data_IF_472508000646
#
_entry.id   IF_472508000646
#
_cell.length_a   1.000
_cell.length_b   1.000
_cell.length_c   1.000
_cell.angle_alpha   90.00
_cell.angle_beta   90.00
_cell.angle_gamma   90.00
#
_symmetry.space_group_name_H-M   'P 1'
#
loop_
_entity.id
_entity.type
_entity.pdbx_description
1 polymer ?
#
# COMPACT_ATOMS: atom_id res chain seq x y z
N UNK A 1 39.45 35.40 -8.88
CA UNK A 1 38.23 34.96 -9.20
C UNK A 1 37.85 33.96 -7.81
N UNK A 2 37.00 35.25 -6.72
CA UNK A 2 36.36 34.66 -5.77
C UNK A 2 35.06 34.37 -6.00
N UNK A 3 34.97 33.30 -6.28
CA UNK A 3 33.70 32.14 -6.15
C UNK A 3 33.52 31.69 -4.98
N UNK A 4 32.99 32.35 -3.84
CA UNK A 4 32.89 31.84 -2.48
C UNK A 4 31.54 31.01 -3.16
N UNK A 5 31.89 30.04 -3.54
CA UNK A 5 31.06 28.74 -3.76
C UNK A 5 30.42 28.23 -2.96
N UNK A 6 30.46 28.09 -1.37
CA UNK A 6 29.34 27.89 -0.46
C UNK A 6 28.10 27.72 -0.49
N UNK A 7 27.87 26.49 -0.28
CA UNK A 7 26.58 26.00 -0.05
C UNK A 7 25.56 27.04 -0.02
N UNK A 8 26.05 28.30 0.23
CA UNK A 8 24.68 29.53 0.46
C UNK A 8 23.98 29.74 -0.39
N UNK A 9 24.68 29.50 -1.74
CA UNK A 9 24.02 30.44 -2.78
C UNK A 9 23.40 29.22 -3.32
N UNK A 10 23.19 27.52 -3.08
CA UNK A 10 22.40 26.86 -4.19
C UNK A 10 21.96 25.80 -2.82
N UNK A 11 21.25 25.93 -1.53
CA UNK A 11 21.02 25.31 -0.43
C UNK A 11 20.01 24.21 -0.76
N UNK A 12 19.08 24.73 -1.51
CA UNK A 12 18.01 23.74 -1.92
C UNK A 12 18.24 22.39 -2.84
N UNK A 13 19.39 23.52 -3.77
CA UNK A 13 20.01 22.26 -4.58
C UNK A 13 20.73 21.21 -3.76
N UNK A 14 21.73 21.80 -3.25
CA UNK A 14 22.76 20.77 -2.12
C UNK A 14 21.48 19.76 -1.63
N UNK A 15 20.33 19.86 -0.70
CA UNK A 15 19.58 19.37 -0.26
C UNK A 15 18.99 18.58 -0.90
N UNK A 16 18.29 18.41 -1.89
CA UNK A 16 17.72 17.70 -2.94
C UNK A 16 18.99 16.71 -4.00
N UNK A 17 20.28 17.04 -3.42
CA UNK A 17 21.22 15.76 -4.10
C UNK A 17 21.21 14.73 -3.04
N UNK A 18 21.59 15.92 -2.09
CA UNK A 18 22.10 14.74 -0.82
C UNK A 18 20.57 13.67 -0.52
N UNK A 19 19.61 14.36 -0.75
CA UNK A 19 18.15 13.21 -0.39
C UNK A 19 17.96 12.25 -1.71
N UNK A 20 18.52 12.82 -3.18
CA UNK A 20 18.60 11.92 -3.96
C UNK A 20 19.63 10.74 -3.69
N UNK A 21 20.57 11.26 -2.93
CA UNK A 21 22.09 9.95 -2.88
C UNK A 21 21.67 9.20 -1.57
N UNK A 22 20.63 9.72 -0.96
CA UNK A 22 20.23 8.94 0.56
C UNK A 22 19.43 8.00 -0.25
N UNK A 23 18.41 8.47 -0.82
CA UNK A 23 17.58 6.95 -1.68
C UNK A 23 17.94 6.22 -2.96
N UNK A 24 19.10 6.78 -3.08
CA UNK A 24 19.77 5.73 -4.02
C UNK A 24 20.56 4.64 -3.24
N UNK A 25 21.03 5.14 -2.38
CA UNK A 25 22.29 4.38 -1.62
C UNK A 25 21.27 3.61 -0.89
N UNK A 26 20.23 3.55 -0.30
CA UNK A 26 19.01 2.72 -0.04
C UNK A 26 18.12 1.92 -0.73
N UNK A 27 18.09 2.34 -1.85
CA UNK A 27 16.68 1.64 -2.77
C UNK A 27 17.68 1.33 -4.01
N UNK A 28 18.60 1.63 -4.70
CA UNK A 28 19.41 1.48 -6.32
C UNK A 28 18.24 2.25 -6.89
N UNK A 29 17.28 3.16 -6.32
CA UNK A 29 16.66 3.58 -7.22
C UNK A 29 16.63 5.14 -7.43
N UNK A 30 17.08 5.76 -8.45
CA UNK A 30 16.58 7.05 -8.59
C UNK A 30 14.97 7.48 -9.14
N UNK A 31 14.54 8.29 -8.36
CA UNK A 31 12.98 8.73 -8.65
C UNK A 31 12.89 9.42 -9.59
N UNK A 32 11.84 9.58 -10.52
CA UNK A 32 11.67 10.48 -11.27
C UNK A 32 11.35 11.56 -10.93
N UNK A 33 10.56 13.11 -11.57
CA UNK A 33 10.29 13.89 -10.83
C UNK A 33 9.09 13.63 -10.08
N UNK A 34 8.29 13.77 -8.96
CA UNK A 34 7.23 14.01 -8.07
C UNK A 34 6.24 14.58 -9.32
N UNK A 35 5.49 13.91 -9.33
CA UNK A 35 4.14 14.49 -10.17
C UNK A 35 3.44 15.81 -9.12
N UNK A 36 2.33 16.66 -9.47
CA UNK A 36 2.28 17.37 -9.55
C UNK A 36 1.18 16.38 -7.92
N UNK A 37 1.05 17.42 -6.64
CA UNK A 37 0.54 17.20 -5.70
C UNK A 37 -0.69 16.09 -6.05
N UNK A 38 -0.60 14.62 -5.07
CA UNK A 38 -1.57 14.22 -5.70
C UNK A 38 -2.92 14.36 -5.20
N UNK A 39 -3.52 14.73 -5.36
CA UNK A 39 -5.15 14.88 -5.07
C UNK A 39 -5.63 13.40 -4.46
N UNK A 40 -5.67 13.68 -2.36
CA UNK A 40 -6.40 13.29 -1.42
C UNK A 40 -7.64 12.71 -1.65
N UNK A 41 -7.87 12.13 -2.57
CA UNK A 41 -9.02 11.70 -2.50
C UNK A 41 -9.80 10.12 -2.36
N UNK A 42 -10.82 9.73 -1.95
CA UNK A 42 -11.14 8.64 -1.36
C UNK A 42 -12.31 8.43 -2.15
N UNK A 43 -12.59 8.80 -3.41
CA UNK A 43 -13.85 7.78 -4.52
C UNK A 43 -13.14 8.92 -5.70
N UNK A 44 -12.51 7.49 -6.88
CA UNK A 44 -12.42 7.67 -7.96
C UNK A 44 -13.36 7.14 -9.22
N UNK A 45 -13.57 7.93 -10.08
CA UNK A 45 -14.21 7.24 -11.43
C UNK A 45 -13.61 5.68 -11.92
N UNK A 46 -14.41 5.00 -12.30
CA UNK A 46 -13.77 3.38 -12.96
C UNK A 46 -13.20 3.84 -14.04
N UNK A 47 -12.00 3.11 -13.99
CA UNK A 47 -10.92 3.32 -14.86
C UNK A 47 -11.42 2.39 -15.85
N UNK A 48 -10.64 2.45 -17.30
CA UNK A 48 -11.07 1.77 -18.07
C UNK A 48 -10.39 0.08 -18.00
N UNK A 49 -9.12 0.44 -16.93
CA UNK A 49 -8.83 -1.01 -16.67
C UNK A 49 -7.91 -0.74 -15.17
N UNK A 50 -8.01 -1.38 -14.30
CA UNK A 50 -8.43 -1.54 -13.16
C UNK A 50 -7.55 -2.88 -12.50
N UNK A 51 -6.22 -2.83 -11.59
CA UNK A 51 -5.61 -3.71 -10.90
C UNK A 51 -5.38 -3.92 -9.94
N UNK A 52 -5.34 -5.18 -9.32
CA UNK A 52 -5.17 -4.49 -7.95
C UNK A 52 -4.49 -6.07 -7.38
N UNK A 53 -3.86 -5.73 -5.89
CA UNK A 53 -2.81 -6.33 -5.92
C UNK A 53 -2.83 -6.70 -4.23
N UNK A 54 -3.01 -7.86 -3.69
CA UNK A 54 -2.94 -8.30 -2.41
C UNK A 54 -1.65 -7.63 -1.49
N UNK A 55 -1.01 -8.38 -0.46
CA UNK A 55 -0.22 -7.99 0.45
C UNK A 55 1.17 -8.62 0.04
N UNK A 56 2.15 -7.54 0.05
CA UNK A 56 3.73 -7.76 -0.13
C UNK A 56 4.59 -8.20 0.47
N UNK A 57 4.35 -8.16 2.26
CA UNK A 57 5.25 -8.32 3.07
C UNK A 57 6.58 -8.78 2.85
N UNK A 58 7.35 -7.42 2.44
CA UNK A 58 8.64 -6.97 2.12
C UNK A 58 9.21 -8.12 1.23
N UNK A 59 8.66 -8.56 0.34
CA UNK A 59 9.18 -9.82 -0.82
C UNK A 59 9.28 -9.02 -2.25
N UNK A 60 10.09 -7.98 -2.45
CA UNK A 60 10.00 -7.32 -3.61
C UNK A 60 9.96 -8.28 -4.96
N UNK A 61 10.68 -9.29 -4.38
CA UNK A 61 11.13 -10.47 -6.09
C UNK A 61 9.52 -10.20 -6.34
N UNK A 62 9.02 -11.58 -5.06
CA UNK A 62 6.92 -11.84 -5.73
C UNK A 62 6.28 -10.32 -5.86
N UNK A 63 6.39 -9.43 -5.44
CA UNK A 63 6.04 -7.78 -5.83
C UNK A 63 6.01 -7.54 -7.20
N UNK A 64 7.05 -7.86 -8.13
CA UNK A 64 7.66 -7.47 -9.35
C UNK A 64 7.11 -8.65 -10.13
N UNK A 65 6.96 -10.00 -9.61
CA UNK A 65 6.09 -11.00 -10.76
C UNK A 65 4.86 -11.05 -10.72
N UNK A 66 4.27 -10.39 -9.71
CA UNK A 66 2.48 -9.91 -9.51
C UNK A 66 2.49 -8.67 -10.68
N UNK A 67 3.11 -7.66 -10.90
CA UNK A 67 2.93 -6.91 -11.36
C UNK A 67 3.67 -6.90 -12.66
N UNK A 68 4.58 -8.01 -13.20
CA UNK A 68 4.95 -8.08 -14.62
C UNK A 68 3.92 -8.89 -14.99
N UNK A 69 3.52 -9.94 -14.20
CA UNK A 69 2.20 -11.19 -14.70
C UNK A 69 0.91 -9.91 -14.98
N UNK A 70 0.55 -8.85 -14.54
CA UNK A 70 -0.22 -7.82 -14.98
C UNK A 70 -0.19 -7.07 -16.27
N UNK A 71 1.35 -7.07 -16.70
CA UNK A 71 1.91 -6.03 -17.87
C UNK A 71 2.37 -4.54 -17.11
N UNK A 72 1.94 -4.38 -15.80
CA UNK A 72 2.21 -3.13 -15.19
C UNK A 72 3.39 -2.76 -15.87
N UNK A 73 4.42 -3.71 -15.26
CA UNK A 73 5.56 -3.32 -15.62
C UNK A 73 6.22 -4.45 -16.50
N UNK A 74 7.74 -3.74 -17.47
CA UNK A 74 8.79 -4.40 -18.03
C UNK A 74 9.33 -5.12 -17.91
N UNK A 75 10.04 -5.87 -18.29
CA UNK A 75 11.48 -6.16 -17.96
C UNK A 75 12.63 -5.51 -17.38
N UNK A 76 12.55 -4.00 -17.57
CA UNK A 76 13.33 -3.05 -17.05
C UNK A 76 12.77 -2.96 -15.94
N UNK A 77 11.98 -3.22 -15.09
CA UNK A 77 10.81 -2.56 -13.89
C UNK A 77 10.41 -1.20 -14.00
N UNK A 78 10.30 -0.90 -15.22
CA UNK A 78 9.71 0.50 -15.62
C UNK A 78 8.21 0.01 -15.99
N UNK A 79 7.51 1.18 -15.29
CA UNK A 79 5.82 1.09 -15.82
C UNK A 79 5.42 0.66 -17.41
N UNK A 80 4.75 0.22 -17.56
CA UNK A 80 4.08 -0.30 -19.06
C UNK A 80 3.02 -0.50 -18.86
N UNK A 81 1.98 0.03 -17.68
CA UNK A 81 0.50 0.05 -17.73
C UNK A 81 -0.32 0.56 -18.57
N UNK A 82 0.30 1.70 -19.30
CA UNK A 82 -0.32 2.46 -19.85
C UNK A 82 -1.29 3.58 -19.09
N UNK A 83 -2.73 3.89 -19.27
CA UNK A 83 -3.83 4.68 -18.60
C UNK A 83 -4.05 4.06 -17.53
N UNK A 84 -3.46 2.42 -17.22
CA UNK A 84 -3.98 1.36 -16.30
C UNK A 84 -4.00 2.24 -14.21
N UNK A 85 -4.85 1.59 -14.34
CA UNK A 85 -4.74 2.16 -12.23
C UNK A 85 -4.30 0.75 -11.72
N UNK A 86 -3.54 0.89 -10.87
CA UNK A 86 -3.26 -0.09 -9.56
C UNK A 86 -3.54 0.07 -8.16
N UNK A 87 -4.45 -0.53 -7.85
CA UNK A 87 -4.46 -0.68 -6.40
C UNK A 87 -3.61 -1.50 -5.53
N UNK A 88 -2.74 -1.51 -4.73
CA UNK A 88 -1.99 -2.27 -3.95
C UNK A 88 -2.80 -1.98 -2.49
N UNK A 89 -3.04 -2.86 -2.35
CA UNK A 89 -4.15 -3.06 -0.97
C UNK A 89 -2.87 -3.39 0.53
N UNK A 90 -2.13 -2.71 0.97
CA UNK A 90 -1.60 -2.46 2.23
C UNK A 90 -1.10 -3.52 2.14
N UNK A 91 -0.55 -3.88 3.78
CA UNK A 91 0.52 -4.78 4.08
C UNK A 91 1.26 -4.92 3.29
N UNK A 92 2.41 -3.82 2.96
CA UNK A 92 3.91 -3.98 2.19
C UNK A 92 4.78 -4.00 3.49
N UNK A 93 4.48 -3.53 4.39
CA UNK A 93 5.89 -3.47 5.62
C UNK A 93 5.91 -5.45 6.44
N UNK A 94 6.68 -5.82 6.84
CA UNK A 94 6.96 -6.85 8.13
C UNK A 94 7.37 -7.91 7.21
N UNK A 95 7.32 -9.31 7.85
CA UNK A 95 7.80 -10.58 7.10
C UNK A 95 8.82 -10.87 6.58
N UNK A 96 9.36 -9.93 5.33
CA UNK A 96 10.09 -9.80 4.53
C UNK A 96 11.44 -8.74 4.66
N UNK A 97 11.95 -8.49 3.95
CA UNK A 97 13.53 -7.38 4.27
C UNK A 97 13.61 -6.67 3.14
N UNK A 98 12.68 -6.48 2.19
CA UNK A 98 13.02 -5.41 1.33
C UNK A 98 11.53 -4.56 1.25
N UNK A 99 11.46 -4.32 2.42
CA UNK A 99 10.68 -3.11 2.80
C UNK A 99 10.52 -1.64 1.84
N UNK A 100 11.79 -1.31 2.07
CA UNK A 100 12.11 0.19 1.61
C UNK A 100 11.60 0.28 0.29
N UNK A 101 12.88 -0.74 -0.37
CA UNK A 101 13.10 -1.10 -1.57
C UNK A 101 11.66 -0.62 -2.42
N UNK A 102 10.01 -2.03 -1.54
CA UNK A 102 9.22 -2.20 -2.39
C UNK A 102 8.51 -0.38 -1.99
N UNK A 103 8.41 0.08 -1.10
CA UNK A 103 8.19 1.36 -1.18
C UNK A 103 9.02 2.60 -1.68
N UNK A 104 10.23 2.46 -2.51
CA UNK A 104 10.66 3.61 -3.50
C UNK A 104 9.88 2.88 -4.54
N UNK A 105 10.02 1.69 -4.73
CA UNK A 105 9.62 0.67 -6.15
C UNK A 105 8.11 1.48 -6.27
N UNK A 106 7.29 1.17 -5.59
CA UNK A 106 6.33 1.85 -5.98
C UNK A 106 5.58 3.41 -5.53
N UNK A 107 6.70 3.92 -5.18
CA UNK A 107 6.97 5.72 -5.46
C UNK A 107 7.12 5.65 -7.05
N UNK A 108 8.49 4.88 -7.24
CA UNK A 108 8.79 4.99 -8.59
C UNK A 108 7.87 4.66 -9.36
N UNK A 109 7.05 3.41 -9.32
CA UNK A 109 5.63 3.37 -10.26
C UNK A 109 4.55 4.52 -10.10
N UNK A 110 4.31 5.05 -9.26
CA UNK A 110 3.57 6.43 -9.03
C UNK A 110 3.83 7.46 -9.71
N UNK A 111 4.89 7.48 -10.13
CA UNK A 111 5.68 9.00 -10.89
C UNK A 111 5.87 8.80 -12.32
N UNK A 112 6.18 7.61 -12.77
CA UNK A 112 6.06 6.44 -14.12
C UNK A 112 4.28 6.97 -15.14
N UNK A 113 3.53 6.06 -13.85
CA UNK A 113 2.46 6.04 -14.11
C UNK A 113 1.67 7.30 -14.42
N UNK A 114 2.09 8.36 -14.05
CA UNK A 114 1.45 9.87 -13.77
C UNK A 114 1.74 10.30 -15.06
N UNK A 115 2.77 10.17 -15.57
CA UNK A 115 3.13 10.70 -16.93
C UNK A 115 2.81 10.60 -17.97
N UNK A 116 2.09 9.01 -18.02
CA UNK A 116 1.38 8.81 -19.28
C UNK A 116 -0.03 8.28 -19.27
N UNK A 117 -0.90 9.32 -17.91
CA UNK A 117 -2.00 9.09 -17.82
C UNK A 117 -2.57 7.61 -16.83
N UNK A 118 -2.29 6.87 -16.33
CA UNK A 118 -1.95 5.43 -15.29
C UNK A 118 -1.94 6.34 -14.09
N UNK A 119 -2.12 5.36 -12.92
CA UNK A 119 -2.40 6.00 -11.17
C UNK A 119 -1.65 4.47 -10.42
N UNK A 120 -1.32 4.89 -9.09
CA UNK A 120 -0.78 3.73 -8.72
C UNK A 120 -1.15 4.13 -7.45
N UNK A 121 -2.07 3.68 -6.87
CA UNK A 121 -2.85 3.72 -5.23
C UNK A 121 -1.97 3.14 -4.23
N UNK A 122 -2.01 2.88 -3.63
CA UNK A 122 -1.11 2.18 -2.52
C UNK A 122 -2.16 2.54 -1.13
N UNK A 123 -2.79 1.35 0.11
CA UNK A 123 -3.20 1.57 0.95
C UNK A 123 -2.33 1.45 2.35
N UNK A 124 -3.27 1.88 3.00
CA UNK A 124 -2.55 1.21 4.67
C UNK A 124 -3.19 -0.09 5.20
N UNK A 125 -2.48 -1.33 4.90
CA UNK A 125 -2.76 -2.52 5.80
C UNK A 125 -2.48 -2.59 7.34
N UNK A 126 -2.45 -2.96 8.32
CA UNK A 126 -3.02 -3.39 9.77
C UNK A 126 -1.16 -3.03 10.04
N UNK A 127 -0.02 -3.44 8.99
CA UNK A 127 1.47 -4.01 9.33
C UNK A 127 1.79 -2.20 8.44
N UNK A 128 1.32 -1.43 8.39
CA UNK A 128 1.83 -0.06 8.26
C UNK A 128 1.60 0.87 9.80
N UNK A 129 -0.01 0.23 10.24
CA UNK A 129 -0.58 1.07 11.29
C UNK A 129 0.25 0.65 12.55
N UNK A 130 0.35 -1.00 12.73
CA UNK A 130 1.30 -1.32 13.69
C UNK A 130 2.51 -0.94 13.94
N UNK A 131 3.60 -0.86 12.49
CA UNK A 131 4.98 0.32 12.74
C UNK A 131 4.55 1.55 13.01
N UNK A 132 3.66 2.39 12.67
CA UNK A 132 3.51 3.64 12.99
C UNK A 132 3.06 3.70 14.08
N UNK A 133 2.45 2.83 15.11
CA UNK A 133 1.83 2.78 16.57
C UNK A 133 3.25 2.12 17.21
N UNK A 134 4.08 1.35 16.91
CA UNK A 134 5.33 1.19 17.81
C UNK A 134 5.22 -0.29 17.94
N UNK A 135 4.46 -1.30 16.98
CA UNK A 135 4.75 -2.77 16.98
C UNK A 135 4.87 -3.74 16.13
N UNK A 136 6.25 -4.34 16.64
CA UNK A 136 7.00 -4.59 15.30
C UNK A 136 6.87 -6.53 15.60
N UNK A 137 6.24 -7.14 16.03
CA UNK A 137 6.26 -8.09 16.35
C UNK A 137 6.24 -9.19 15.49
N UNK A 138 5.78 -8.54 14.21
CA UNK A 138 5.91 -8.95 12.91
C UNK A 138 7.30 -8.86 11.72
N UNK A 139 8.55 -8.11 12.30
CA UNK A 139 9.15 -7.78 11.87
C UNK A 139 10.40 -8.55 12.02
N UNK A 140 10.77 -8.87 10.82
CA UNK A 140 12.15 -10.01 10.68
C UNK A 140 13.05 -9.46 10.37
N UNK A 141 14.14 -10.13 10.57
CA UNK A 141 15.72 -9.80 11.06
C UNK A 141 16.33 -9.01 9.91
N UNK A 142 16.10 -9.10 8.41
CA UNK A 142 16.76 -8.42 7.73
C UNK A 142 15.94 -7.21 7.10
N UNK A 143 14.69 -6.99 7.61
CA UNK A 143 13.74 -5.56 7.91
C UNK A 143 14.33 -4.67 8.62
N UNK A 144 15.04 -5.48 9.91
CA UNK A 144 15.76 -4.62 10.94
C UNK A 144 17.37 -3.87 10.06
N UNK A 145 17.82 -5.26 10.02
CA UNK A 145 19.07 -4.80 9.04
C UNK A 145 18.99 -3.91 7.75
N UNK A 146 17.82 -4.14 7.02
CA UNK A 146 17.24 -2.64 5.52
C UNK A 146 17.09 -1.24 6.69
N UNK A 147 16.60 -0.89 7.63
CA UNK A 147 15.93 -0.11 8.71
C UNK A 147 17.08 0.61 8.90
N UNK A 148 18.40 -0.05 9.19
CA UNK A 148 19.73 0.08 9.98
C UNK A 148 20.23 0.60 9.08
N UNK A 149 20.71 0.15 7.86
CA UNK A 149 21.48 0.49 6.68
C UNK A 149 20.50 1.85 6.34
N UNK A 150 19.61 2.38 6.18
CA UNK A 150 18.56 3.60 5.89
C UNK A 150 19.02 4.61 7.21
N UNK A 151 18.88 4.47 8.12
CA UNK A 151 19.40 5.00 9.04
C UNK A 151 20.83 5.67 9.20
N UNK A 152 21.70 4.79 8.90
CA UNK A 152 23.09 5.16 8.55
C UNK A 152 23.47 5.90 7.18
N UNK A 153 23.00 5.61 6.40
CA UNK A 153 22.81 6.42 5.01
C UNK A 153 22.41 8.19 5.37
N UNK A 154 20.63 8.37 5.75
CA UNK A 154 19.93 8.80 6.58
C UNK A 154 20.90 10.14 7.32
N UNK A 155 21.34 9.51 8.31
CA UNK A 155 22.46 10.14 9.10
C UNK A 155 23.74 11.04 8.54
N UNK A 156 24.30 9.96 7.79
CA UNK A 156 25.10 10.75 6.97
C UNK A 156 24.91 11.93 6.04
N UNK A 157 23.71 11.76 5.68
CA UNK A 157 22.91 13.25 4.69
C UNK A 157 22.61 14.01 5.01
N UNK A 158 22.33 13.74 6.78
CA UNK A 158 21.99 14.96 7.41
C UNK A 158 23.17 15.59 7.81
N UNK A 159 24.13 15.08 8.38
CA UNK A 159 25.43 15.60 8.53
C UNK A 159 26.22 16.28 7.24
N UNK A 160 25.91 15.83 6.50
CA UNK A 160 26.11 16.49 4.91
C UNK A 160 25.39 17.78 4.84
N UNK A 161 24.08 17.49 5.21
CA UNK A 161 23.13 18.96 4.84
C UNK A 161 23.34 20.13 6.44
N UNK A 162 23.88 19.56 7.27
CA UNK A 162 24.62 20.58 8.70
C UNK A 162 26.09 21.45 7.95
N UNK A 163 26.71 20.87 7.18
CA UNK A 163 27.28 21.82 6.73
C UNK A 163 27.57 22.71 5.41
N UNK A 164 26.10 23.07 5.54
CA UNK A 164 25.32 23.62 4.68
C UNK A 164 24.62 25.02 5.57
N UNK A 165 25.32 26.07 5.64
CA UNK A 165 25.10 27.49 6.41
C UNK A 165 23.44 27.94 5.41
N UNK A 166 23.11 27.67 4.89
CA UNK A 166 21.75 27.91 4.20
C UNK A 166 20.80 27.29 4.37
N UNK A 167 21.13 25.62 5.36
CA UNK A 167 19.84 24.95 5.31
C UNK A 167 19.51 25.06 6.60
N UNK A 168 18.08 24.86 6.88
CA UNK A 168 17.40 24.90 7.92
C UNK A 168 18.13 23.11 9.00
N UNK A 169 18.83 23.20 10.00
CA UNK A 169 19.54 21.96 10.57
C UNK A 169 18.81 20.85 10.87
N UNK A 170 19.37 19.71 10.29
CA UNK A 170 18.27 18.69 10.10
C UNK A 170 18.59 18.05 11.97
N UNK A 171 17.22 17.59 12.61
CA UNK A 171 17.04 17.17 13.95
C UNK A 171 17.96 15.58 13.60
N UNK A 172 18.11 15.25 14.83
CA UNK A 172 18.55 14.37 15.40
C UNK A 172 17.43 13.09 15.30
N UNK A 173 17.59 12.23 14.14
CA UNK A 173 16.60 11.10 14.28
C UNK A 173 16.13 10.38 14.83
N UNK A 174 17.03 9.84 15.99
CA UNK A 174 17.23 9.14 17.58
C UNK A 174 16.49 9.83 18.64
N UNK A 175 16.27 11.49 18.88
CA UNK A 175 15.58 12.23 19.61
C UNK A 175 14.00 11.89 20.33
N UNK A 176 14.57 11.04 21.26
CA UNK A 176 13.31 10.61 22.34
C UNK A 176 13.11 8.79 22.19
N UNK A 177 14.25 8.31 21.38
CA UNK A 177 13.84 6.88 21.06
C UNK A 177 15.07 6.45 22.19
N UNK A 178 14.85 5.53 23.13
CA UNK A 178 15.40 4.39 24.00
C UNK A 178 16.64 3.83 23.70
N UNK A 179 17.95 3.56 24.29
CA UNK A 179 19.18 3.28 23.72
C UNK A 179 18.85 1.61 24.10
N UNK A 180 18.06 1.49 24.48
CA UNK A 180 17.73 -0.34 24.86
C UNK A 180 16.46 -0.43 24.82
N UNK A 181 16.21 -1.74 24.68
CA UNK A 181 14.54 -2.18 24.96
C UNK A 181 14.41 -3.64 26.07
N UNK A 182 13.41 -3.75 26.55
CA UNK A 182 13.41 -4.88 27.56
C UNK A 182 13.27 -6.17 26.39
N UNK A 183 14.24 -7.23 26.88
CA UNK A 183 13.84 -8.60 26.24
C UNK A 183 14.44 -8.64 24.67
N UNK A 184 15.21 -7.53 23.95
CA UNK A 184 15.64 -7.29 23.33
C UNK A 184 16.71 -7.65 23.07
N UNK A 185 17.56 -8.03 22.20
CA UNK A 185 19.26 -8.62 21.96
C UNK A 185 19.89 -7.66 21.99
N UNK A 186 21.15 -7.11 22.09
CA UNK A 186 21.65 -6.53 21.85
C UNK A 186 21.98 -5.77 20.37
N UNK A 187 22.25 -7.17 19.57
CA UNK A 187 22.44 -7.10 18.03
C UNK A 187 21.40 -6.85 17.43
N UNK A 188 20.08 -6.60 17.73
CA UNK A 188 18.93 -6.01 17.40
C UNK A 188 18.23 -4.71 17.50
N UNK A 189 18.96 -4.07 18.59
CA UNK A 189 18.61 -2.70 19.31
C UNK A 189 18.53 -1.73 17.90
N UNK A 190 19.64 -1.64 17.34
CA UNK A 190 20.02 -0.59 15.91
C UNK A 190 19.06 -0.42 15.27
N UNK A 191 19.01 -1.91 14.82
CA UNK A 191 17.67 -2.09 13.75
C UNK A 191 16.40 -1.54 14.16
N UNK A 192 15.48 -1.55 15.66
CA UNK A 192 15.03 -1.37 16.34
C UNK A 192 15.08 -0.10 16.56
N UNK A 193 15.65 0.41 16.71
CA UNK A 193 15.64 2.42 16.94
C UNK A 193 15.69 2.92 15.73
N UNK A 194 16.47 2.26 14.77
CA UNK A 194 16.09 2.57 13.71
C UNK A 194 14.70 2.88 12.50
N UNK A 195 14.40 1.42 12.93
CA UNK A 195 13.06 1.27 12.39
C UNK A 195 11.60 2.23 13.27
N UNK A 196 12.22 2.36 14.31
CA UNK A 196 11.17 2.96 15.36
C UNK A 196 11.36 4.46 14.37
N UNK A 197 12.65 5.31 14.15
CA UNK A 197 12.94 6.86 14.10
C UNK A 197 12.43 7.17 12.54
N UNK A 198 12.49 5.55 11.72
CA UNK A 198 11.79 5.99 10.23
C UNK A 198 9.89 5.62 10.15
N UNK A 199 9.38 5.32 11.50
CA UNK A 199 7.92 4.42 10.62
C UNK A 199 7.24 5.07 12.28
N UNK A 200 7.72 5.75 12.68
CA UNK A 200 6.83 6.83 14.48
C UNK A 200 6.03 7.99 13.34
N UNK A 201 5.17 8.10 14.15
CA UNK A 201 4.41 9.74 13.94
C UNK A 201 5.63 10.79 13.64
N UNK A 202 5.40 10.97 12.60
CA UNK A 202 6.79 12.27 11.69
C UNK A 202 7.94 11.66 11.88
N UNK A 203 7.73 10.47 11.35
CA UNK A 203 9.26 9.93 10.98
C UNK A 203 9.47 10.16 9.76
N UNK A 204 10.67 10.16 8.70
CA UNK A 204 10.91 10.52 7.87
C UNK A 204 10.04 9.56 6.69
N UNK A 205 10.20 7.91 6.75
CA UNK A 205 9.56 6.90 5.97
C UNK A 205 7.79 7.53 5.91
N UNK A 206 7.56 7.17 6.99
CA UNK A 206 5.91 7.53 7.23
C UNK A 206 5.25 8.59 6.99
N UNK A 207 5.93 9.47 7.28
CA UNK A 207 5.57 10.88 6.47
C UNK A 207 5.82 10.93 5.26
N UNK A 208 7.12 10.19 4.58
CA UNK A 208 7.09 10.21 2.97
C UNK A 208 5.90 9.45 2.16
N UNK A 209 5.85 8.50 2.61
CA UNK A 209 4.73 7.23 2.03
C UNK A 209 3.58 6.53 2.76
N UNK A 210 3.73 6.42 4.18
CA UNK A 210 2.42 5.87 4.61
C UNK A 210 1.44 7.13 4.84
N UNK A 211 1.77 8.44 4.74
CA UNK A 211 0.86 9.48 4.97
C UNK A 211 0.19 10.02 3.66
N UNK A 212 0.67 9.05 2.92
CA UNK A 212 -0.06 9.02 1.11
C UNK A 212 -0.99 7.91 1.14
N UNK A 213 -1.03 7.01 1.82
CA UNK A 213 -1.52 5.98 1.36
C UNK A 213 -3.42 6.29 1.69
N UNK A 214 -3.91 5.43 1.36
CA UNK A 214 -5.80 5.19 1.39
C UNK A 214 -6.21 4.05 2.58
N UNK A 215 -6.58 4.38 3.67
CA UNK A 215 -7.09 3.40 4.44
C UNK A 215 -8.25 3.07 4.01
N UNK A 216 -9.43 3.92 3.04
CA UNK A 216 -10.70 3.31 2.37
C UNK A 216 -10.45 3.85 1.45
N UNK A 217 -11.02 3.01 0.16
CA UNK A 217 -10.95 3.76 -1.38
C UNK A 217 -12.18 3.32 -1.87
N UNK A 218 -12.80 3.83 -2.79
CA UNK A 218 -13.71 3.53 -3.90
C UNK A 218 -13.16 3.87 -5.19
N UNK A 219 -12.88 3.11 -5.88
CA UNK A 219 -12.77 2.85 -7.45
C UNK A 219 -14.14 2.81 -8.30
N UNK A 220 -15.12 3.25 -8.80
CA UNK A 220 -16.08 2.95 -9.71
C UNK A 220 -16.74 2.48 -8.64
N UNK A 221 -17.10 1.01 -8.97
CA UNK A 221 -18.01 0.36 -8.07
C UNK A 221 -17.35 -0.70 -7.31
N UNK A 222 -16.22 -0.11 -6.90
CA UNK A 222 -15.07 -1.47 -6.06
C UNK A 222 -15.21 -0.69 -4.92
N UNK A 223 -15.49 -0.89 -3.35
CA UNK A 223 -14.49 -0.27 -2.20
C UNK A 223 -13.17 -1.43 -1.89
N UNK A 224 -12.48 -0.75 -1.76
CA UNK A 224 -10.99 -1.07 -1.61
C UNK A 224 -11.04 -1.20 0.05
N UNK A 225 -10.40 -1.86 1.06
CA UNK A 225 -10.21 -1.59 2.07
C UNK A 225 -9.26 -2.88 2.65
N UNK A 226 -8.05 -2.93 3.57
CA UNK A 226 -7.50 -4.23 3.50
C UNK A 226 -7.98 -4.67 4.55
N UNK A 227 -8.73 -4.53 5.99
CA UNK A 227 -9.71 -5.79 5.94
C UNK A 227 -10.79 -6.04 6.11
N UNK A 228 -11.86 -4.63 6.07
CA UNK A 228 -13.30 -4.53 5.84
C UNK A 228 -13.76 -3.41 6.36
N UNK A 229 -14.90 -3.29 6.02
CA UNK A 229 -15.80 -2.29 7.02
C UNK A 229 -17.42 -2.38 7.15
N UNK A 230 -17.15 -2.08 8.36
CA UNK A 230 -18.73 -1.95 9.12
C UNK A 230 -19.84 -1.05 9.16
N UNK A 231 -21.03 -1.10 9.31
CA UNK A 231 -21.63 0.27 9.45
C UNK A 231 -21.53 1.42 10.09
N UNK A 232 -20.82 1.37 11.29
CA UNK A 232 -20.36 2.40 12.11
C UNK A 232 -19.24 3.45 11.49
N UNK A 233 -18.82 2.43 10.49
CA UNK A 233 -17.30 3.09 10.09
C UNK A 233 -17.79 3.95 8.32
N UNK A 234 -18.99 3.40 7.82
CA UNK A 234 -19.51 4.50 6.80
C UNK A 234 -20.71 5.45 7.89
N UNK A 235 -20.54 4.99 8.96
CA UNK A 235 -21.27 6.46 9.52
C UNK A 235 -20.22 7.83 10.41
N UNK A 236 -19.02 7.11 10.42
CA UNK A 236 -18.15 7.76 10.69
C UNK A 236 -17.40 8.71 9.38
N UNK A 237 -17.28 8.31 8.62
CA UNK A 237 -17.01 9.00 7.52
C UNK A 237 -15.92 8.56 6.78
N UNK A 238 -15.79 7.69 5.72
CA UNK A 238 -14.73 7.46 4.80
C UNK A 238 -13.35 8.64 4.66
N UNK A 239 -13.77 9.66 4.18
CA UNK A 239 -13.14 10.87 4.03
C UNK A 239 -12.12 11.15 5.11
N UNK A 240 -12.98 11.39 6.94
CA UNK A 240 -12.67 11.62 7.63
C UNK A 240 -11.22 10.38 7.96
N UNK A 241 -11.60 8.81 8.26
CA UNK A 241 -10.78 8.16 8.38
C UNK A 241 -9.88 8.22 7.85
N UNK A 242 -9.69 8.52 6.32
CA UNK A 242 -8.27 8.79 5.99
C UNK A 242 -7.45 10.16 6.24
N UNK A 243 -8.22 11.09 6.05
CA UNK A 243 -7.86 12.13 6.90
C UNK A 243 -7.22 12.00 8.60
N UNK A 244 -7.91 11.53 9.29
CA UNK A 244 -7.13 11.40 10.52
C UNK A 244 -6.01 10.42 10.77
N UNK A 245 -6.38 9.37 9.61
CA UNK A 245 -4.83 8.20 9.64
C UNK A 245 -3.70 9.03 9.46
N UNK A 246 -3.84 9.68 8.20
CA UNK A 246 -2.78 10.64 7.74
C UNK A 246 -2.28 11.61 8.28
N UNK A 247 -3.50 12.18 9.26
CA UNK A 247 -2.79 13.76 10.12
C UNK A 247 -1.99 13.04 10.89
N UNK A 248 -3.01 11.56 12.17
CA UNK A 248 -2.11 10.75 13.08
C UNK A 248 -0.46 10.82 12.29
N UNK A 249 -0.10 9.71 11.32
CA UNK A 249 0.92 9.39 10.60
C UNK A 249 2.12 10.74 10.44
N UNK A 250 1.50 11.87 10.05
CA UNK A 250 2.05 13.33 9.82
C UNK A 250 2.07 13.98 11.33
N UNK A 251 2.09 13.69 12.40
CA UNK A 251 1.81 14.27 13.55
C UNK A 251 1.12 15.61 13.54
N UNK A 252 0.33 15.76 13.08
CA UNK A 252 -1.05 16.63 12.67
C UNK A 252 -1.56 16.43 14.02
N UNK A 253 -2.27 15.48 14.06
CA UNK A 253 -2.98 14.49 15.50
C UNK A 253 -1.71 13.44 15.92
N UNK A 254 -2.45 14.14 17.44
CA UNK A 254 -1.24 13.39 18.44
C UNK A 254 -1.58 11.48 18.33
N UNK A 255 -2.92 11.16 18.05
CA UNK A 255 -3.74 10.08 18.26
C UNK A 255 -4.78 9.55 16.96
N UNK A 256 -4.82 7.99 17.00
CA UNK A 256 -5.98 7.98 16.15
C UNK A 256 -6.40 6.87 16.63
N UNK A 257 -7.86 6.95 16.59
CA UNK A 257 -8.97 5.73 17.83
C UNK A 257 -8.38 4.40 17.30
N UNK A 258 -8.14 4.04 18.12
CA UNK A 258 -7.65 1.95 18.23
C UNK A 258 -9.11 0.64 18.11
N UNK A 259 -10.43 1.88 17.99
CA UNK A 259 -11.24 0.74 17.09
C UNK A 259 -11.13 1.17 15.84
N UNK A 260 -10.85 2.13 15.30
CA UNK A 260 -10.13 2.46 12.90
C UNK A 260 -9.21 1.94 12.96
N UNK A 261 -8.55 1.41 14.00
CA UNK A 261 -7.18 1.02 13.52
C UNK A 261 -6.31 -0.13 13.75
N UNK A 262 -6.16 -0.52 15.16
CA UNK A 262 -6.02 -1.64 15.67
C UNK A 262 -6.86 -2.46 16.42
N UNK A 263 -8.24 -2.59 16.44
CA UNK A 263 -9.67 -3.45 17.24
C UNK A 263 -9.74 -4.61 16.37
N UNK A 264 -9.83 -5.57 16.61
CA UNK A 264 -10.53 -6.75 15.70
C UNK A 264 -11.40 -6.28 14.47
N UNK A 265 -12.04 -5.61 15.22
CA UNK A 265 -13.25 -4.70 14.44
C UNK A 265 -13.08 -3.30 13.44
N UNK A 266 -11.57 -3.03 13.65
CA UNK A 266 -11.39 -2.14 12.39
C UNK A 266 -11.18 -2.07 11.16
N UNK A 267 -10.72 -1.13 10.41
CA UNK A 267 -10.98 -1.14 9.05
C UNK A 267 -9.86 -2.00 8.48
N UNK A 268 -8.55 -1.85 9.05
CA UNK A 268 -7.74 -2.87 8.68
C UNK A 268 -7.24 -4.01 9.07
N UNK A 269 -8.16 -4.45 10.48
CA UNK A 269 -8.23 -6.11 10.89
C UNK A 269 -9.31 -7.19 10.78
N UNK A 270 -10.30 -6.42 10.16
CA UNK A 270 -11.82 -6.98 10.64
C UNK A 270 -11.66 -8.35 9.18
N UNK A 271 -11.92 -9.46 9.38
CA UNK A 271 -11.63 -10.68 8.76
C UNK A 271 -13.55 -10.98 8.48
N UNK A 272 -14.32 -10.61 8.58
CA UNK A 272 -16.16 -11.14 8.90
C UNK A 272 -16.20 -11.09 7.35
N UNK A 273 -15.53 -10.49 6.15
CA UNK A 273 -15.83 -10.47 5.22
C UNK A 273 -15.20 -10.68 4.33
N UNK A 274 -13.69 -11.49 4.63
CA UNK A 274 -12.63 -11.78 3.99
C UNK A 274 -11.98 -13.14 4.64
N UNK A 275 -12.99 -14.29 5.37
CA UNK A 275 -12.52 -15.76 6.16
C UNK A 275 -12.04 -16.46 5.18
N UNK A 276 -11.17 -17.26 5.48
CA UNK A 276 -10.86 -18.67 4.95
C UNK A 276 -11.79 -19.33 4.26
N UNK A 277 -12.94 -19.52 4.86
CA UNK A 277 -13.84 -20.55 4.84
C UNK A 277 -14.58 -19.34 4.50
N UNK A 278 -15.49 -19.29 2.89
CA UNK A 278 -16.09 -18.25 2.03
C UNK A 278 -17.82 -18.68 2.75
N UNK A 279 -18.46 -19.76 3.27
CA UNK A 279 -19.47 -19.61 4.04
C UNK A 279 -19.53 -18.97 5.23
N UNK A 280 -18.66 -18.96 5.97
CA UNK A 280 -18.48 -18.24 7.03
C UNK A 280 -18.16 -16.59 7.08
N UNK A 281 -18.57 -15.82 5.87
CA UNK A 281 -18.22 -14.59 5.50
C UNK A 281 -19.76 -14.12 5.93
N UNK A 282 -20.06 -12.95 6.63
CA UNK A 282 -21.55 -12.34 7.09
C UNK A 282 -21.73 -11.47 5.67
N UNK A 283 -22.25 -12.19 4.83
CA UNK A 283 -22.46 -11.97 3.32
C UNK A 283 -24.05 -11.04 4.16
N UNK A 284 -24.72 -10.88 5.15
CA UNK A 284 -25.45 -9.84 5.02
C UNK A 284 -25.11 -8.82 5.53
N UNK A 285 -24.67 -8.45 6.89
CA UNK A 285 -23.63 -7.41 6.80
C UNK A 285 -22.69 -7.03 5.80
N UNK A 286 -22.46 -7.38 4.65
CA UNK A 286 -22.06 -7.21 3.75
C UNK A 286 -22.79 -6.09 2.66
N UNK A 287 -23.14 -7.03 2.19
CA UNK A 287 -24.56 -6.41 1.57
C UNK A 287 -25.09 -4.94 2.17
N UNK A 288 -25.57 -5.03 3.39
CA UNK A 288 -26.05 -3.74 3.98
C UNK A 288 -24.77 -2.88 3.94
N UNK A 289 -23.55 -3.16 4.00
CA UNK A 289 -22.45 -1.66 4.07
C UNK A 289 -22.54 -1.28 2.69
N UNK A 290 -22.21 -2.76 1.49
CA UNK A 290 -22.37 -2.15 0.38
C UNK A 290 -23.65 -1.75 -0.56
N UNK A 291 -24.60 -1.57 0.19
CA UNK A 291 -25.89 -0.64 -0.04
C UNK A 291 -25.77 1.05 0.63
N UNK A 292 -25.13 1.44 1.42
CA UNK A 292 -24.39 2.07 2.06
C UNK A 292 -24.10 3.41 1.22
N UNK A 293 -22.86 2.50 0.51
CA UNK A 293 -22.09 3.55 -0.69
C UNK A 293 -22.47 3.09 -1.81
N UNK A 294 -22.39 4.89 -2.60
CA UNK A 294 -23.34 4.89 -3.32
C UNK A 294 -22.47 4.24 -4.82
N UNK A 295 -23.25 3.29 -5.65
CA UNK A 295 -22.45 2.84 -6.87
C UNK A 295 -21.77 1.34 -6.33
N UNK A 296 -21.29 1.17 -5.21
CA UNK A 296 -20.54 0.33 -4.51
C UNK A 296 -21.47 -1.02 -5.00
N UNK A 297 -20.78 -1.90 -5.57
CA UNK A 297 -21.20 -3.68 -6.10
C UNK A 297 -20.37 -4.66 -5.25
N UNK A 298 -19.06 -4.51 -4.75
CA UNK A 298 -17.99 -5.05 -4.29
C UNK A 298 -17.05 -4.39 -2.93
N UNK A 299 -16.70 -5.49 -2.08
CA UNK A 299 -15.80 -5.35 -1.26
C UNK A 299 -14.36 -6.09 -1.65
N UNK A 300 -13.20 -5.34 -2.05
CA UNK A 300 -11.91 -5.69 -2.36
C UNK A 300 -11.09 -5.88 -1.34
N UNK A 301 -10.35 -7.15 -0.64
CA UNK A 301 -9.65 -6.87 0.51
C UNK A 301 -8.41 -8.01 0.54
N UNK A 302 -7.61 -7.57 1.31
CA UNK A 302 -6.31 -8.30 1.67
C UNK A 302 -6.22 -9.38 3.24
N UNK A 303 -5.38 -8.93 3.68
CA UNK A 303 -5.13 -9.22 5.01
C UNK A 303 -5.42 -10.65 5.71
N UNK A 304 -6.37 -11.51 5.05
CA UNK A 304 -6.50 -13.14 5.21
C UNK A 304 -5.95 -13.62 4.18
N UNK A 305 -5.30 -14.65 4.25
CA UNK A 305 -4.32 -15.64 3.26
C UNK A 305 -5.11 -16.36 2.54
N UNK A 306 -5.68 -16.41 1.31
CA UNK A 306 -6.49 -16.88 0.68
C UNK A 306 -6.08 -18.20 -0.02
N UNK A 307 -5.64 -19.43 0.60
CA UNK A 307 -4.29 -20.46 0.49
C UNK A 307 -4.86 -21.16 -1.31
N UNK A 308 -6.16 -20.92 -1.73
CA UNK A 308 -6.30 -21.48 -2.84
C UNK A 308 -6.35 -20.52 -3.90
N UNK A 309 -5.73 -19.27 -3.84
CA UNK A 309 -5.82 -18.04 -4.82
C UNK A 309 -6.99 -17.09 -4.91
N UNK A 310 -6.82 -15.94 -5.61
CA UNK A 310 -7.71 -14.89 -5.08
C UNK A 310 -9.15 -15.76 -5.82
N UNK A 311 -9.95 -15.43 -5.13
CA UNK A 311 -11.48 -15.96 -5.02
C UNK A 311 -12.71 -14.62 -4.60
N UNK A 312 -13.94 -15.15 -4.61
CA UNK A 312 -15.25 -14.37 -3.90
C UNK A 312 -15.74 -15.30 -3.28
N UNK A 313 -16.35 -14.59 -2.61
CA UNK A 313 -17.72 -14.85 -1.47
C UNK A 313 -18.53 -14.15 -1.67
N UNK A 314 -20.00 -14.36 -1.27
CA UNK A 314 -21.49 -13.35 -1.10
C UNK A 314 -22.09 -12.99 -2.29
N UNK A 315 -21.69 -14.13 -3.17
CA UNK A 315 -22.17 -13.91 -4.82
C UNK A 315 -21.43 -12.71 -5.40
N UNK A 316 -19.94 -12.84 -5.39
CA UNK A 316 -19.39 -11.90 -5.96
C UNK A 316 -19.35 -10.83 -5.08
N UNK A 317 -19.57 -10.34 -4.23
CA UNK A 317 -19.96 -9.20 -3.20
C UNK A 317 -18.79 -8.95 -2.83
N UNK A 318 -18.07 -9.79 -1.80
CA UNK A 318 -16.63 -10.17 -1.58
C UNK A 318 -15.18 -11.21 -2.31
N UNK A 319 -14.42 -10.02 -2.79
CA UNK A 319 -13.32 -10.54 -3.45
C UNK A 319 -11.88 -10.20 -2.64
N UNK A 320 -11.27 -11.47 -2.02
CA UNK A 320 -10.46 -11.96 -1.63
C UNK A 320 -9.18 -11.73 -1.77
N UNK A 321 -8.32 -11.16 -1.88
CA UNK A 321 -6.95 -10.77 -2.98
C UNK A 321 -5.90 -11.32 -2.25
N UNK A 322 -5.58 -11.31 -1.12
CA UNK A 322 -4.74 -11.89 -0.33
C UNK A 322 -3.91 -13.69 -0.64
N UNK A 323 -3.27 -13.51 -1.40
CA UNK A 323 -2.71 -15.17 -1.73
C UNK A 323 -1.47 -15.58 -0.75
N UNK A 324 -1.28 -14.74 0.02
CA UNK A 324 0.07 -14.89 0.83
C UNK A 324 1.13 -15.15 -0.08
N UNK A 325 1.33 -14.63 -0.93
CA UNK A 325 2.37 -14.50 -2.13
C UNK A 325 3.81 -14.28 -1.45
N UNK A 326 3.90 -13.83 -0.13
CA UNK A 326 5.74 -13.51 0.18
C UNK A 326 5.97 -14.70 0.60
N UNK A 327 7.32 -14.74 -0.02
CA UNK A 327 8.12 -16.07 1.19
C UNK A 327 8.32 -15.67 2.88
N UNK A 328 7.93 -14.58 3.18
CA UNK A 328 7.63 -13.93 4.75
C UNK A 328 6.55 -15.01 5.44
N UNK A 329 5.55 -15.12 4.64
CA UNK A 329 3.86 -16.16 4.66
C UNK A 329 4.02 -17.59 4.53
N UNK A 330 3.29 -17.78 3.17
CA UNK A 330 2.97 -18.96 2.72
C UNK A 330 3.93 -19.27 1.42
N UNK A 331 4.64 -18.20 0.90
CA UNK A 331 5.44 -18.33 -0.19
C UNK A 331 4.34 -18.65 -1.93
N UNK A 332 3.21 -17.99 -1.48
CA UNK A 332 1.82 -18.24 -2.77
C UNK A 332 2.38 -18.18 -3.61
N UNK A 333 1.99 -18.87 -4.93
CA UNK A 333 2.20 -18.25 -6.34
C UNK A 333 1.18 -16.50 -6.00
N UNK A 334 2.36 -16.18 -6.87
CA UNK A 334 1.69 -13.83 -7.23
C UNK A 334 0.59 -14.57 -7.90
N UNK A 335 -0.84 -13.98 -7.74
CA UNK A 335 -2.24 -13.79 -8.46
C UNK A 335 -2.27 -12.47 -8.57
N UNK A 336 -3.14 -12.16 -8.68
CA UNK A 336 -3.42 -10.45 -9.07
C UNK A 336 -4.79 -10.35 -10.06
N UNK A 337 -5.75 -9.54 -9.52
CA UNK A 337 -7.11 -9.02 -9.75
C UNK A 337 -6.98 -8.23 -11.06
N UNK A 338 -7.50 -8.63 -11.76
CA UNK A 338 -8.22 -7.35 -13.20
C UNK A 338 -9.64 -6.86 -13.56
N UNK A 339 -9.89 -6.26 -13.32
CA UNK A 339 -11.48 -5.66 -13.91
C UNK A 339 -11.12 -4.37 -14.96
N UNK A 340 -11.85 -4.76 -16.24
CA UNK A 340 -12.09 -3.70 -17.35
C UNK A 340 -13.49 -4.11 -17.39
N UNK A 341 -13.78 -2.71 -18.22
CA UNK A 341 -14.77 -2.67 -19.18
C UNK A 341 -15.21 -3.69 -19.74
N UNK A 342 -14.30 -4.44 -20.80
CA UNK A 342 -14.38 -5.45 -21.75
C UNK A 342 -14.08 -6.48 -21.55
N UNK A 343 -13.56 -7.18 -20.23
CA UNK A 343 -13.26 -8.32 -20.11
C UNK A 343 -14.22 -8.54 -18.14
N UNK A 344 -14.67 -7.72 -17.73
CA UNK A 344 -15.17 -7.67 -16.48
C UNK A 344 -13.70 -8.46 -15.46
N UNK A 345 -14.37 -9.07 -14.18
CA UNK A 345 -13.50 -9.17 -13.32
C UNK A 345 -13.12 -10.59 -13.95
N UNK A 346 -11.37 -10.52 -13.89
CA UNK A 346 -10.33 -11.65 -14.81
C UNK A 346 -9.58 -11.60 -13.03
N UNK A 347 -8.56 -12.87 -12.87
CA UNK A 347 -7.66 -13.18 -11.64
C UNK A 347 -6.39 -13.91 -13.08
N UNK A 348 -5.60 -13.30 -13.14
CA UNK A 348 -3.98 -13.32 -13.38
C UNK A 348 -3.55 -14.08 -12.56
N UNK A 349 -3.09 -14.96 -12.85
CA UNK A 349 -2.27 -16.02 -12.10
C UNK A 349 -1.03 -16.87 -12.60
N UNK A 350 -0.14 -16.82 -11.99
CA UNK A 350 1.18 -17.69 -12.34
C UNK A 350 1.30 -19.22 -12.26
N UNK A 351 -0.31 -19.76 -11.82
CA UNK A 351 -0.22 -21.08 -11.52
C UNK A 351 -0.39 -21.67 -13.01
N UNK A 352 0.19 -22.38 -13.31
CA UNK A 352 0.20 -23.08 -14.87
C UNK A 352 -1.20 -23.69 -14.66
N UNK A 353 -1.73 -24.64 -13.73
CA UNK A 353 -2.90 -25.60 -13.83
C UNK A 353 -3.85 -24.29 -14.14
N UNK A 354 -4.36 -23.66 -13.95
CA UNK A 354 -5.38 -22.23 -13.92
C UNK A 354 -5.19 -21.99 -15.35
N UNK A 355 -4.19 -22.66 -16.60
CA UNK A 355 -4.34 -21.53 -17.69
C UNK A 355 -5.54 -22.70 -18.79
N UNK A 356 -6.27 -23.77 -17.89
CA UNK A 356 -6.59 -24.87 -18.37
C UNK A 356 -8.03 -24.80 -17.96
N UNK A 357 -8.81 -24.36 -16.70
CA UNK A 357 -10.20 -24.40 -16.42
C UNK A 357 -10.53 -23.04 -16.01
N UNK A 358 -11.19 -22.68 -17.39
CA UNK A 358 -11.94 -20.76 -16.60
C UNK A 358 -13.00 -20.86 -16.78
N UNK A 359 -13.47 -21.56 -15.68
CA UNK A 359 -14.65 -21.07 -14.80
C UNK A 359 -15.49 -20.35 -14.28
N UNK A 360 -15.03 -19.69 -13.32
CA UNK A 360 -15.39 -19.88 -12.16
C UNK A 360 -15.64 -18.07 -11.92
N UNK A 361 -15.72 -16.99 -13.08
CA UNK A 361 -15.51 -15.69 -13.00
C UNK A 361 -16.30 -15.02 -14.30
N UNK A 362 -16.34 -15.84 -15.20
CA UNK A 362 -16.69 -15.12 -16.33
C UNK A 362 -18.74 -14.89 -15.80
N UNK A 363 -19.22 -13.51 -15.82
CA UNK A 363 -20.13 -12.51 -15.48
C UNK A 363 -20.15 -12.70 -17.18
N UNK A 364 -21.79 -13.62 -17.71
CA UNK A 364 -22.66 -12.69 -18.99
C UNK A 364 -23.23 -12.01 -18.50
N UNK A 365 -23.12 -10.64 -20.13
CA UNK A 365 -23.41 -9.51 -19.96
C UNK A 365 -25.17 -9.82 -20.04
N UNK A 366 -26.12 -9.69 -18.88
CA UNK A 366 -27.48 -9.37 -18.66
C UNK A 366 -27.60 -8.54 -20.04
N UNK A 367 -28.11 -8.50 -21.48
CA UNK A 367 -28.85 -7.92 -22.17
C UNK A 367 -30.15 -8.18 -21.93
N UNK A 368 -30.71 -6.70 -21.00
CA UNK A 368 -31.86 -6.63 -20.71
C UNK A 368 -32.82 -6.12 -22.24
N UNK A 369 -33.59 -6.64 -23.06
CA UNK A 369 -34.07 -5.90 -24.31
C UNK A 369 -35.80 -7.15 -23.51
N UNK A 370 -36.65 -7.05 -22.83
CA UNK A 370 -38.00 -7.13 -23.10
C UNK A 370 -38.90 -6.74 -23.90
N UNK A 371 -38.84 -7.08 -25.17
CA UNK A 371 -39.92 -6.48 -25.51
C UNK A 371 -41.18 -7.56 -25.60
N UNK A 372 -41.81 -6.79 -25.20
CA UNK A 372 -43.84 -6.56 -24.82
C UNK A 372 -43.85 -6.81 -26.33
N UNK A 373 -44.58 -8.02 -26.45
CA UNK A 373 -45.67 -8.30 -27.73
C UNK A 373 -46.92 -8.63 -27.05
N UNK A 374 -47.75 -7.90 -27.13
CA UNK A 374 -49.25 -7.40 -26.99
C UNK A 374 -49.64 -7.74 -28.24
N UNK A 375 -50.76 -9.35 -28.19
CA UNK A 375 -51.29 -9.59 -28.80
C UNK A 375 -52.45 -9.18 -28.52
N UNK A 376 -53.69 -8.27 -29.04
CA UNK A 376 -55.09 -8.23 -29.37
C UNK A 376 -55.25 -7.53 -30.70
#
# INVERSE_FOLDING_TARGET
MDADNTCKNLPNLYSSFVDTFIDFSVSEIFLPDPPSPPIFQTSYPPPNRLIAIGDLHGDLHKSKQALRLSGLIDSQDQWSGGSSTLVQVGDVLDRGGQELKILYFLEKLKRQAAKVGGNVITMNGNHEIMNVYGDFWCTHQSGLDEFQNWADWFTIGNNMKRLCDGLEKPKDIYDGIPTSFPGVKQEYVNGFRARIAALRPQGPIASRFLSKNMTVLVVGESVFVHGGILPHHIDYGMDRINEEVRDWITGLKETVSSDLVMSRSSVVWLRKFSNEVAEDCDCSMLEHVLATIPGARRMIMGHTIQKGGINAACNNKAIRIDVGMSKGCIDGLPEVLEISEDSGLRILTSNPVYDQNRGDLMMPKQHETRAMQVEA
#
